data_IF_327116056818
#
_entry.id   IF_327116056818
#
_cell.length_a   1.000
_cell.length_b   1.000
_cell.length_c   1.000
_cell.angle_alpha   90.00
_cell.angle_beta   90.00
_cell.angle_gamma   90.00
#
_symmetry.space_group_name_H-M   'P 1'
#
loop_
_entity.id
_entity.type
_entity.pdbx_description
1 polymer ?
#
# COMPACT_ATOMS: atom_id res chain seq x y z
N UNK A 1 2.00 13.46 -18.92
CA UNK A 1 1.73 14.42 -17.63
C UNK A 1 1.67 12.74 -16.68
N UNK A 2 2.63 12.45 -16.23
CA UNK A 2 2.10 11.16 -15.04
C UNK A 2 1.79 11.35 -14.06
N UNK A 3 0.61 11.21 -13.35
CA UNK A 3 -0.45 11.65 -12.28
C UNK A 3 -0.55 10.22 -11.80
N UNK A 4 -0.11 9.43 -10.68
CA UNK A 4 -1.12 8.76 -9.92
C UNK A 4 -1.57 9.12 -8.62
N UNK A 5 -2.37 8.57 -8.70
CA UNK A 5 -3.83 8.72 -7.40
C UNK A 5 -3.70 7.40 -6.48
N UNK A 6 -3.94 7.45 -5.37
CA UNK A 6 -3.48 6.03 -4.45
C UNK A 6 -4.68 6.75 -3.44
N UNK A 7 -5.65 5.57 -3.04
CA UNK A 7 -6.27 5.79 -1.63
C UNK A 7 -5.93 4.14 -0.88
N UNK A 8 -5.60 4.35 0.49
CA UNK A 8 -5.43 3.67 1.18
C UNK A 8 -6.81 3.88 2.12
N UNK A 9 -7.10 2.51 2.94
CA UNK A 9 -8.51 2.69 3.70
C UNK A 9 -8.34 1.39 4.13
N UNK A 10 -8.83 1.73 5.78
CA UNK A 10 -9.40 0.78 6.79
C UNK A 10 -9.16 1.30 8.20
N UNK A 11 -9.23 0.52 9.02
CA UNK A 11 -9.82 0.76 10.16
C UNK A 11 -8.09 1.84 11.31
N UNK A 12 -8.43 2.30 11.91
CA UNK A 12 -7.52 3.19 13.52
C UNK A 12 -6.91 1.64 13.43
N UNK A 13 -5.57 1.83 13.57
CA UNK A 13 -4.60 0.52 14.35
C UNK A 13 -4.24 -0.05 13.34
N UNK A 14 -4.94 -0.31 11.97
CA UNK A 14 -4.76 -1.18 10.93
C UNK A 14 -2.63 -0.70 10.35
N UNK A 15 -2.53 0.60 10.59
CA UNK A 15 -1.38 1.44 9.80
C UNK A 15 -1.70 1.60 8.35
N UNK A 16 -2.64 2.56 8.21
CA UNK A 16 -3.69 3.25 6.99
C UNK A 16 -2.62 3.93 6.47
N UNK A 17 -2.67 4.98 7.54
CA UNK A 17 -1.90 6.41 7.53
C UNK A 17 -0.33 6.29 7.02
N UNK A 18 0.35 5.04 7.94
CA UNK A 18 1.63 4.49 7.94
C UNK A 18 1.60 4.16 6.24
N UNK A 19 0.80 3.11 6.30
CA UNK A 19 0.72 2.84 4.57
C UNK A 19 1.21 4.12 3.27
N UNK A 20 0.17 4.87 3.41
CA UNK A 20 0.30 6.06 2.57
C UNK A 20 1.56 6.82 2.74
N UNK A 21 1.93 6.98 4.35
CA UNK A 21 3.53 7.71 4.42
C UNK A 21 4.56 7.05 3.86
N UNK A 22 4.42 5.53 3.40
CA UNK A 22 5.56 4.85 2.93
C UNK A 22 5.26 5.20 1.51
N UNK A 23 4.10 5.31 0.95
CA UNK A 23 4.18 5.24 -0.51
C UNK A 23 4.19 6.57 -1.16
N UNK A 24 4.29 7.51 -0.14
CA UNK A 24 4.52 8.94 -0.91
C UNK A 24 6.00 9.53 -0.27
N UNK A 25 6.67 8.52 1.09
CA UNK A 25 8.15 9.03 1.19
C UNK A 25 8.98 7.60 -0.32
N UNK A 26 8.50 6.97 -0.48
CA UNK A 26 9.04 5.80 -1.48
C UNK A 26 9.47 6.57 -3.00
N UNK A 27 8.09 7.57 -3.08
CA UNK A 27 7.91 8.12 -4.36
C UNK A 27 8.94 9.74 -4.43
N UNK A 28 8.95 10.30 -2.87
CA UNK A 28 9.55 11.47 -2.77
C UNK A 28 11.21 11.17 -2.85
N UNK A 29 11.83 9.65 -3.00
CA UNK A 29 12.93 8.93 -2.59
C UNK A 29 13.01 9.32 -4.32
N UNK A 30 12.21 8.81 -4.95
CA UNK A 30 12.30 8.88 -6.52
C UNK A 30 12.45 10.21 -7.48
N UNK A 31 12.35 11.21 -6.29
CA UNK A 31 12.47 12.37 -6.70
C UNK A 31 11.19 12.90 -7.37
N UNK A 32 9.92 12.45 -7.00
CA UNK A 32 8.83 12.84 -7.34
C UNK A 32 7.99 14.13 -6.42
N UNK A 33 7.07 14.98 -7.11
CA UNK A 33 6.33 15.84 -6.50
C UNK A 33 5.31 14.70 -5.49
N UNK A 34 4.69 15.34 -4.59
CA UNK A 34 4.02 14.40 -3.68
C UNK A 34 3.13 14.91 -2.98
N UNK A 35 1.64 14.47 -2.64
CA UNK A 35 0.95 15.12 -1.87
C UNK A 35 0.06 14.31 -1.02
N UNK A 36 0.27 14.09 0.05
CA UNK A 36 -0.23 13.35 1.16
C UNK A 36 -1.45 13.87 1.69
N UNK A 37 -2.13 12.94 2.19
CA UNK A 37 -3.70 13.67 2.93
C UNK A 37 -4.21 12.53 3.39
N UNK A 38 -4.13 12.51 4.95
CA UNK A 38 -5.07 11.90 5.76
C UNK A 38 -6.27 12.07 6.14
N UNK A 39 -7.04 10.74 6.65
CA UNK A 39 -8.44 11.57 6.86
C UNK A 39 -8.92 10.68 8.03
N UNK A 40 -9.48 10.74 9.04
CA UNK A 40 -9.72 9.71 10.29
C UNK A 40 -10.97 10.43 10.50
N UNK A 41 -11.85 9.38 10.96
CA UNK A 41 -13.21 9.52 11.32
C UNK A 41 -12.77 10.35 13.08
N UNK A 42 -14.00 10.74 13.46
CA UNK A 42 -13.87 11.36 15.67
C UNK A 42 -13.44 10.23 16.57
N UNK A 43 -13.72 9.30 15.94
CA UNK A 43 -13.29 8.28 16.58
C UNK A 43 -12.12 7.50 17.19
N UNK A 44 -11.78 7.81 18.47
CA UNK A 44 -10.24 7.58 19.02
C UNK A 44 -10.17 6.41 18.82
N UNK A 45 -10.63 5.27 18.56
CA UNK A 45 -10.21 4.03 18.37
C UNK A 45 -10.96 3.54 17.61
N UNK A 46 -10.43 2.66 16.46
CA UNK A 46 -11.30 1.78 15.57
C UNK A 46 -12.42 2.26 14.50
N UNK A 47 -12.25 3.84 14.50
CA UNK A 47 -13.17 4.36 13.21
C UNK A 47 -12.56 4.37 12.02
N UNK A 48 -12.87 4.67 10.81
CA UNK A 48 -12.38 4.82 9.49
C UNK A 48 -11.54 5.56 9.73
N UNK A 49 -10.49 5.22 8.83
CA UNK A 49 -8.99 5.45 8.56
C UNK A 49 -8.45 5.54 6.72
N UNK A 50 -8.48 6.50 6.40
CA UNK A 50 -7.83 6.80 4.70
C UNK A 50 -6.87 7.65 4.67
N UNK A 51 -5.82 7.29 3.88
CA UNK A 51 -5.59 8.82 3.39
C UNK A 51 -4.99 8.78 1.73
N UNK A 52 -4.89 9.75 1.29
CA UNK A 52 -5.03 10.16 -0.17
C UNK A 52 -3.55 9.81 -0.35
N UNK A 53 -2.67 9.74 -1.05
CA UNK A 53 -1.60 9.80 -2.08
C UNK A 53 -1.45 10.36 -3.56
N UNK A 54 -1.08 11.46 -3.89
CA UNK A 54 -0.83 12.03 -4.95
C UNK A 54 0.39 11.84 -5.22
N UNK A 55 0.75 11.38 -6.31
CA UNK A 55 2.39 11.24 -6.96
C UNK A 55 2.56 11.91 -8.38
N UNK A 56 3.14 12.75 -8.70
CA UNK A 56 3.48 13.34 -10.03
C UNK A 56 4.74 13.56 -10.44
N UNK A 57 4.69 13.80 -11.54
CA UNK A 57 5.99 14.39 -12.01
C UNK A 57 6.60 15.82 -12.05
N UNK A 58 5.38 16.59 -11.80
CA UNK A 58 5.08 17.70 -12.38
C UNK A 58 4.34 18.21 -10.67
N UNK A 59 4.30 20.06 -10.43
CA UNK A 59 3.99 20.75 -9.33
C UNK A 59 2.38 19.57 -8.85
N UNK A 60 1.94 19.62 -7.82
CA UNK A 60 0.64 19.23 -7.22
C UNK A 60 -0.44 20.10 -7.19
N UNK A 61 -1.46 20.63 -8.12
CA UNK A 61 -2.56 21.54 -8.16
C UNK A 61 -3.62 21.48 -6.90
N UNK A 62 -3.93 20.30 -7.24
CA UNK A 62 -4.74 19.18 -6.45
C UNK A 62 -4.76 18.55 -5.87
N UNK A 63 -4.22 18.29 -4.23
CA UNK A 63 -4.00 17.13 -3.67
C UNK A 63 -4.84 16.13 -2.92
N UNK A 64 -5.93 16.63 -3.41
CA UNK A 64 -7.08 15.37 -3.28
C UNK A 64 -7.39 14.18 -4.81
N UNK A 65 -7.23 12.86 -4.12
CA UNK A 65 -7.45 12.13 -5.18
C UNK A 65 -8.80 11.90 -5.31
N UNK A 66 -9.73 12.45 -5.39
CA UNK A 66 -11.51 12.20 -5.44
C UNK A 66 -11.48 11.32 -5.81
N UNK A 67 -10.67 10.57 -6.98
CA UNK A 67 -10.87 9.51 -8.63
C UNK A 67 -9.62 8.73 -8.31
N UNK A 68 -9.58 7.93 -7.85
CA UNK A 68 -7.78 7.09 -7.34
C UNK A 68 -7.91 6.17 -8.61
N UNK A 69 -6.61 6.47 -8.81
CA UNK A 69 -6.09 5.34 -9.84
C UNK A 69 -6.05 3.46 -9.36
N UNK A 70 -5.31 4.36 -8.08
CA UNK A 70 -5.06 2.47 -7.12
C UNK A 70 -5.67 2.56 -6.00
N UNK A 71 -6.27 1.65 -4.88
CA UNK A 71 -7.09 1.51 -4.40
C UNK A 71 -6.19 0.44 -3.24
N UNK A 72 -6.11 0.56 -1.98
CA UNK A 72 -5.33 -0.70 -0.98
C UNK A 72 -6.52 -0.47 0.33
N UNK A 73 -7.11 -1.92 0.07
CA UNK A 73 -8.31 -2.00 0.84
C UNK A 73 -8.08 -3.39 2.17
N UNK A 74 -8.03 -2.33 3.25
CA UNK A 74 -7.45 -3.29 4.10
C UNK A 74 -8.67 -4.45 4.83
N UNK A 75 -9.96 -4.08 4.92
CA UNK A 75 -10.70 -4.14 5.51
C UNK A 75 -12.00 -4.11 4.75
N UNK A 76 -13.05 -5.50 5.10
CA UNK A 76 -14.50 -5.02 5.01
C UNK A 76 -15.36 -3.79 4.53
N UNK A 77 -15.35 -3.08 5.89
CA UNK A 77 -16.10 -1.84 5.95
C UNK A 77 -15.35 -1.08 4.80
N UNK A 78 -14.28 -0.96 4.23
CA UNK A 78 -13.72 -0.02 3.53
C UNK A 78 -13.78 -0.25 1.75
N UNK A 79 -14.97 -1.61 1.78
CA UNK A 79 -15.28 -1.78 0.47
C UNK A 79 -16.29 -1.01 0.28
N UNK A 80 -16.88 0.18 0.97
CA UNK A 80 -17.57 1.40 0.94
C UNK A 80 -16.72 2.42 -0.31
N UNK A 81 -15.64 2.58 0.04
CA UNK A 81 -14.88 3.72 -1.04
C UNK A 81 -14.75 3.31 -2.77
N UNK A 82 -14.99 1.60 -2.76
CA UNK A 82 -14.70 1.23 -4.01
C UNK A 82 -15.61 1.96 -5.39
N UNK A 83 -16.39 2.39 -4.90
CA UNK A 83 -17.19 3.92 -5.61
C UNK A 83 -16.12 4.89 -6.49
N UNK A 84 -15.62 5.33 -5.42
CA UNK A 84 -14.36 6.47 -5.86
C UNK A 84 -13.51 5.86 -7.15
N UNK A 85 -13.33 4.73 -7.17
CA UNK A 85 -11.91 4.29 -8.05
C UNK A 85 -12.46 4.64 -9.60
N UNK A 86 -11.60 4.95 -10.19
CA UNK A 86 -11.69 5.12 -11.94
C UNK A 86 -11.98 3.49 -12.62
N UNK A 87 -12.78 3.26 -13.96
CA UNK A 87 -12.87 1.74 -14.10
C UNK A 87 -11.40 2.54 -14.90
N UNK A 88 -10.59 0.57 -14.63
CA UNK A 88 -9.34 0.19 -15.37
C UNK A 88 -8.24 0.46 -14.31
N UNK A 89 -9.14 0.47 -13.03
CA UNK A 89 -8.01 1.24 -11.83
C UNK A 89 -7.70 -0.33 -11.35
N UNK A 90 -6.83 -0.28 -10.32
CA UNK A 90 -6.24 -0.90 -9.33
C UNK A 90 -6.79 -1.22 -7.94
N UNK A 91 -7.80 -2.24 -7.71
CA UNK A 91 -7.56 -2.32 -6.21
C UNK A 91 -6.96 -3.72 -5.35
N UNK A 92 -6.28 -3.39 -4.59
CA UNK A 92 -5.18 -4.69 -4.26
C UNK A 92 -6.14 -5.01 -2.48
N UNK A 93 -6.28 -5.73 -2.12
CA UNK A 93 -7.43 -5.74 -0.91
C UNK A 93 -6.77 -7.09 -0.30
N UNK A 94 -7.08 -6.77 0.81
CA UNK A 94 -6.43 -8.10 2.19
C UNK A 94 -7.39 -9.02 2.37
N UNK A 95 -7.57 -10.10 1.50
CA UNK A 95 -8.42 -11.15 1.28
C UNK A 95 -8.50 -11.88 2.89
N UNK A 96 -7.86 -12.09 3.65
CA UNK A 96 -8.03 -12.52 5.23
C UNK A 96 -8.96 -11.51 6.17
N UNK A 97 -9.64 -10.50 5.53
CA UNK A 97 -10.66 -9.62 6.50
C UNK A 97 -11.12 -8.89 5.58
N UNK A 98 -11.46 -9.41 3.81
CA UNK A 98 -12.39 -9.21 2.75
C UNK A 98 -12.94 -11.00 2.40
N UNK A 99 -14.13 -11.00 3.07
CA UNK A 99 -14.50 -12.47 2.59
C UNK A 99 -15.34 -12.75 1.10
N UNK A 100 -15.95 -11.24 1.05
CA UNK A 100 -16.94 -11.02 -0.09
C UNK A 100 -16.57 -11.01 -1.42
N UNK A 101 -15.58 -10.97 -1.42
CA UNK A 101 -14.60 -9.96 -2.85
C UNK A 101 -15.00 -8.90 -3.34
N UNK A 102 -14.53 -8.38 -4.60
CA UNK A 102 -14.69 -7.12 -5.05
C UNK A 102 -15.84 -7.24 -6.10
N UNK A 103 -17.21 -6.53 -5.65
CA UNK A 103 -18.18 -6.97 -6.85
C UNK A 103 -17.92 -5.27 -7.62
N UNK A 104 -17.30 -5.36 -8.41
CA UNK A 104 -16.45 -4.24 -9.45
C UNK A 104 -15.49 -5.07 -10.73
N UNK A 105 -16.53 -5.46 -11.64
CA UNK A 105 -16.09 -5.83 -12.98
C UNK A 105 -14.98 -5.63 -14.12
N UNK A 106 -15.13 -3.86 -13.52
CA UNK A 106 -14.73 -2.81 -14.18
C UNK A 106 -13.50 -2.36 -13.86
N UNK A 107 -12.62 -3.05 -12.62
CA UNK A 107 -11.88 -2.67 -12.18
C UNK A 107 -10.68 -3.90 -12.39
N UNK A 108 -9.63 -3.75 -12.11
CA UNK A 108 -8.66 -4.57 -11.63
C UNK A 108 -8.40 -5.33 -10.05
N UNK A 109 -8.27 -6.44 -10.24
CA UNK A 109 -8.23 -6.78 -8.72
C UNK A 109 -6.70 -7.94 -8.15
N UNK A 110 -6.59 -7.18 -7.16
CA UNK A 110 -4.98 -8.11 -6.16
C UNK A 110 -5.47 -8.26 -5.44
N UNK A 111 -6.34 -9.76 -4.74
CA UNK A 111 -6.25 -9.93 -3.19
C UNK A 111 -4.78 -10.43 -3.05
N UNK A 112 -4.55 -10.11 -1.70
CA UNK A 112 -3.41 -10.69 -0.67
C UNK A 112 -3.89 -11.31 0.66
N UNK A 113 -3.85 -11.97 1.30
CA UNK A 113 -4.03 -12.71 2.42
C UNK A 113 -2.73 -12.08 3.20
N UNK A 114 -2.66 -10.64 3.58
CA UNK A 114 -1.78 -9.59 3.81
C UNK A 114 -1.61 -9.85 5.75
N UNK A 115 -3.07 -9.95 6.47
CA UNK A 115 -3.03 -10.42 7.74
C UNK A 115 -2.51 -11.68 7.81
N UNK A 116 -3.14 -12.50 7.82
CA UNK A 116 -2.36 -13.84 7.92
C UNK A 116 -0.97 -14.21 7.09
N UNK A 117 -0.52 -13.46 6.17
CA UNK A 117 1.41 -13.22 5.57
C UNK A 117 2.05 -12.82 7.36
N UNK A 118 1.27 -11.47 7.52
CA UNK A 118 2.34 -11.03 8.90
C UNK A 118 1.99 -12.17 9.84
N UNK A 119 1.10 -12.21 10.20
CA UNK A 119 0.59 -13.30 11.47
C UNK A 119 2.06 -15.05 11.03
N UNK A 120 2.40 -15.12 9.94
CA UNK A 120 3.31 -16.08 9.77
C UNK A 120 4.16 -15.57 9.72
N UNK A 121 4.71 -14.62 9.95
CA UNK A 121 6.76 -14.37 10.35
C UNK A 121 6.84 -14.96 11.36
N UNK A 122 5.71 -14.50 12.45
CA UNK A 122 6.29 -15.48 13.98
C UNK A 122 6.98 -16.40 13.82
N UNK A 123 6.77 -17.21 12.82
CA UNK A 123 7.53 -18.73 12.70
C UNK A 123 9.19 -18.27 12.40
N UNK A 124 9.53 -17.08 11.66
CA UNK A 124 10.83 -16.62 11.14
C UNK A 124 11.87 -15.62 12.23
N UNK A 125 10.68 -15.15 12.74
CA UNK A 125 11.67 -13.96 13.92
C UNK A 125 11.24 -14.68 15.11
N UNK A 126 12.37 -14.92 16.38
CA UNK A 126 12.63 -15.06 17.41
C UNK A 126 12.36 -13.69 18.13
N UNK A 127 10.79 -13.49 17.84
CA UNK A 127 10.62 -12.09 18.98
C UNK A 127 9.46 -12.36 19.61
N UNK A 128 9.64 -12.56 21.35
CA UNK A 128 8.57 -12.66 22.45
C UNK A 128 8.35 -11.25 22.39
N UNK A 129 8.92 -10.31 21.47
CA UNK A 129 8.95 -8.86 22.15
C UNK A 129 7.50 -8.20 21.63
N UNK A 130 6.97 -8.95 19.78
CA UNK A 130 5.66 -8.68 19.41
C UNK A 130 4.98 -9.62 19.35
N UNK A 131 3.51 -8.66 20.59
CA UNK A 131 2.30 -9.32 20.56
C UNK A 131 1.66 -9.90 19.59
N UNK A 132 1.16 -8.82 18.61
CA UNK A 132 0.28 -8.46 17.60
C UNK A 132 1.17 -8.51 15.86
N UNK A 133 1.39 -9.73 15.37
CA UNK A 133 2.26 -9.28 14.53
C UNK A 133 0.57 -8.85 12.70
N UNK A 134 -0.47 -9.10 13.35
CA UNK A 134 -1.20 -8.50 12.29
C UNK A 134 -1.35 -7.07 12.09
N UNK A 135 -0.37 -6.05 13.28
CA UNK A 135 -0.04 -5.01 12.71
C UNK A 135 1.29 -4.54 12.04
N UNK A 136 1.53 -5.96 11.03
CA UNK A 136 2.91 -5.21 9.87
C UNK A 136 2.00 -5.87 8.72
N UNK A 137 0.87 -5.75 8.96
CA UNK A 137 -0.17 -6.46 7.53
C UNK A 137 -0.60 -5.39 6.59
N UNK A 138 -0.05 -3.99 7.00
CA UNK A 138 0.52 -2.69 5.81
C UNK A 138 1.42 -2.77 5.42
N UNK A 139 2.60 -3.38 6.17
CA UNK A 139 3.99 -3.50 5.27
C UNK A 139 3.96 -4.71 3.92
N UNK A 140 3.11 -5.85 4.85
CA UNK A 140 2.95 -6.31 3.18
C UNK A 140 1.69 -6.13 2.18
N UNK A 141 1.07 -5.23 2.45
CA UNK A 141 0.38 -4.48 0.98
C UNK A 141 1.18 -3.43 1.10
N UNK A 142 1.63 -2.94 1.15
CA UNK A 142 3.05 -1.85 0.69
C UNK A 142 4.12 -2.56 -0.35
N UNK A 143 4.04 -3.93 0.47
CA UNK A 143 5.52 -4.48 -0.98
C UNK A 143 4.58 -5.24 -2.24
N UNK A 144 2.95 -5.69 -1.48
CA UNK A 144 2.26 -5.68 -2.66
C UNK A 144 1.91 -4.51 -3.82
N UNK A 145 2.05 -3.13 -3.40
CA UNK A 145 1.53 -2.03 -4.00
C UNK A 145 3.37 -1.94 -4.62
N UNK A 146 4.51 -1.92 -4.34
CA UNK A 146 5.68 -1.52 -5.06
C UNK A 146 5.84 -2.65 -6.00
N UNK A 147 5.67 -3.94 -5.81
CA UNK A 147 5.74 -4.96 -7.06
C UNK A 147 4.92 -4.59 -7.94
N UNK A 148 3.99 -4.75 -8.07
CA UNK A 148 2.29 -3.73 -8.85
C UNK A 148 3.00 -2.95 -9.76
N UNK A 149 2.90 -1.64 -9.07
CA UNK A 149 3.07 -0.49 -9.10
C UNK A 149 4.44 0.63 -9.71
N UNK A 150 5.19 -0.30 -8.65
CA UNK A 150 6.66 0.72 -8.36
C UNK A 150 8.23 -0.12 -8.69
N UNK A 151 7.77 -1.22 -9.42
CA UNK A 151 9.00 -2.40 -9.44
C UNK A 151 10.11 -1.65 -8.80
N UNK A 152 10.94 -1.00 -9.42
CA UNK A 152 11.96 -0.44 -10.01
C UNK A 152 12.82 0.28 -8.69
N UNK A 153 11.02 0.20 -7.45
CA UNK A 153 12.13 1.02 -6.20
C UNK A 153 12.91 -0.14 -5.37
N UNK A 154 13.78 0.09 -5.21
CA UNK A 154 15.23 -0.72 -5.08
C UNK A 154 14.85 -0.97 -3.09
N UNK A 155 15.90 -2.36 -3.07
CA UNK A 155 15.52 -2.76 -1.26
C UNK A 155 16.60 -1.63 -0.57
N UNK A 156 17.51 -1.11 -0.81
CA UNK A 156 18.20 -0.20 -0.49
C UNK A 156 17.29 1.18 -0.15
N UNK A 157 16.59 1.53 -0.96
CA UNK A 157 15.48 2.78 -1.14
C UNK A 157 13.86 2.53 0.32
N UNK A 158 14.57 1.19 0.43
CA UNK A 158 12.99 0.35 0.56
C UNK A 158 13.38 0.59 2.63
N UNK A 159 14.57 0.33 2.75
CA UNK A 159 15.09 0.08 3.88
C UNK A 159 15.34 1.50 4.45
N UNK A 160 16.09 2.29 3.51
CA UNK A 160 16.26 4.10 3.79
C UNK A 160 15.15 4.83 4.38
N UNK A 161 13.61 4.46 3.34
CA UNK A 161 12.71 4.72 3.87
C UNK A 161 11.80 4.15 5.43
N UNK A 162 11.95 3.19 5.73
CA UNK A 162 12.04 2.55 7.21
C UNK A 162 12.63 2.76 7.97
N UNK A 163 13.84 2.98 7.83
CA UNK A 163 14.68 3.66 8.97
C UNK A 163 14.30 5.30 9.19
N UNK A 164 13.56 6.16 8.42
CA UNK A 164 13.64 6.96 8.79
C UNK A 164 12.28 7.05 9.33
N UNK A 165 10.92 6.81 9.31
CA UNK A 165 10.08 5.83 9.84
C UNK A 165 10.23 5.40 11.55
N UNK A 166 11.14 5.22 11.46
CA UNK A 166 11.02 4.57 13.05
C UNK A 166 12.74 4.49 13.47
N UNK A 167 12.84 5.11 13.29
CA UNK A 167 13.95 5.96 14.04
C UNK A 167 14.27 6.31 15.22
N UNK A 168 15.31 6.21 16.51
CA UNK A 168 15.24 6.44 17.75
C UNK A 168 14.02 5.72 18.57
N UNK A 169 12.87 5.65 18.04
CA UNK A 169 11.85 4.83 19.11
C UNK A 169 11.31 3.86 19.42
N UNK A 170 11.86 3.52 17.85
CA UNK A 170 10.75 1.67 16.92
C UNK A 170 12.04 1.18 16.59
N UNK A 171 13.33 1.41 16.30
CA UNK A 171 14.38 0.71 15.10
C UNK A 171 14.34 -0.89 15.33
N UNK A 172 13.80 -1.72 16.40
CA UNK A 172 14.04 -2.96 16.57
C UNK A 172 12.61 -3.55 15.57
N UNK A 173 11.60 -2.57 15.20
CA UNK A 173 10.45 -3.34 14.21
C UNK A 173 11.11 -3.13 12.88
N UNK A 174 12.03 -2.28 12.25
CA UNK A 174 12.52 -2.13 11.04
C UNK A 174 12.93 -3.80 10.29
N UNK A 175 13.46 -4.61 10.88
CA UNK A 175 13.79 -5.46 10.28
C UNK A 175 12.29 -6.51 9.95
N UNK A 176 11.58 -6.35 10.50
CA UNK A 176 10.09 -7.31 10.21
C UNK A 176 9.02 -6.20 9.45
N UNK A 177 9.10 -5.14 9.46
CA UNK A 177 8.37 -4.48 8.31
C UNK A 177 9.18 -4.66 7.58
N UNK A 178 10.63 -4.71 7.26
CA UNK A 178 11.31 -5.04 5.76
C UNK A 178 11.07 -6.51 5.43
N UNK A 179 10.93 -7.77 6.46
CA UNK A 179 10.30 -8.77 6.07
C UNK A 179 9.01 -9.33 5.42
N UNK A 180 8.46 -8.56 6.14
CA UNK A 180 6.77 -8.40 5.91
C UNK A 180 6.21 -7.88 4.29
N UNK A 181 7.34 -7.04 4.37
CA UNK A 181 7.29 -5.90 2.68
C UNK A 181 7.72 -7.32 1.80
N UNK A 182 8.62 -7.51 1.79
CA UNK A 182 9.39 -8.34 1.07
C UNK A 182 8.37 -9.79 1.01
N UNK A 183 7.72 -10.34 2.21
CA UNK A 183 6.70 -11.37 2.00
C UNK A 183 5.42 -10.85 0.33
N UNK A 184 5.19 -9.41 0.96
CA UNK A 184 3.97 -8.82 -0.04
C UNK A 184 4.77 -8.99 -1.73
N UNK A 185 5.52 -8.49 -1.92
CA UNK A 185 6.69 -8.56 -2.96
C UNK A 185 6.68 -9.68 -3.35
N UNK A 186 7.05 -11.18 -2.73
CA UNK A 186 7.02 -12.51 -3.28
C UNK A 186 5.53 -13.13 -3.38
N UNK A 187 4.57 -12.77 -2.46
CA UNK A 187 3.43 -13.29 -3.08
C UNK A 187 2.66 -12.63 -4.48
N UNK A 188 2.93 -11.16 -4.56
CA UNK A 188 2.72 -10.74 -6.08
C UNK A 188 3.31 -11.70 -7.11
N UNK A 189 4.57 -11.98 -6.85
CA UNK A 189 4.94 -12.59 -8.33
C UNK A 189 5.21 -14.03 -8.15
N UNK A 190 4.69 -14.48 -7.29
CA UNK A 190 4.26 -16.15 -6.94
C UNK A 190 2.71 -16.58 -7.57
N UNK A 191 1.65 -14.90 -7.85
CA UNK A 191 0.29 -15.19 -7.79
C UNK A 191 0.32 -13.81 -9.03
N UNK A 192 0.63 -14.11 -10.25
CA UNK A 192 0.96 -12.80 -11.31
C UNK A 192 -0.79 -12.71 -11.26
N UNK A 193 -1.65 -11.57 -11.84
CA UNK A 193 -2.44 -10.93 -12.04
C UNK A 193 -2.35 -11.68 -13.91
N UNK A 194 -3.35 -12.68 -13.97
CA UNK A 194 -3.64 -13.15 -15.24
C UNK A 194 -3.93 -12.06 -16.04
N UNK A 195 -2.94 -12.34 -17.86
CA UNK A 195 -2.92 -10.93 -18.97
C UNK A 195 -2.15 -9.76 -17.84
N UNK A 196 -0.87 -9.99 -16.94
CA UNK A 196 -0.79 -8.69 -16.25
C UNK A 196 -0.21 -7.72 -17.38
N UNK A 197 -0.13 -8.34 -19.06
CA UNK A 197 0.24 -7.43 -20.33
C UNK A 197 -0.63 -6.83 -20.78
N UNK A 198 -1.81 -6.43 -20.21
CA UNK A 198 -3.08 -5.87 -20.63
C UNK A 198 -2.76 -4.90 -19.10
N UNK A 199 -2.52 -5.06 -17.97
CA UNK A 199 -2.47 -3.74 -17.33
C UNK A 199 -0.68 -2.86 -17.57
N UNK A 200 -1.06 -3.19 -19.01
CA UNK A 200 -0.13 -1.60 -19.43
C UNK A 200 -0.69 -0.51 -19.38
N UNK A 201 -1.93 0.24 -18.46
CA UNK A 201 -2.54 1.71 -17.61
C UNK A 201 -1.22 1.73 -17.19
N UNK A 202 -0.65 1.07 -16.65
CA UNK A 202 0.48 1.74 -15.60
C UNK A 202 1.75 2.22 -16.57
N UNK A 203 0.93 2.88 -17.81
CA UNK A 203 1.84 3.54 -18.91
C UNK A 203 1.93 4.60 -18.02
N UNK A 204 1.37 5.28 -16.81
CA UNK A 204 0.91 6.18 -16.13
C UNK A 204 2.24 5.66 -15.02
N UNK A 205 2.91 4.79 -14.69
CA UNK A 205 4.43 4.77 -14.08
C UNK A 205 4.76 5.90 -15.42
N UNK A 206 5.40 7.17 -14.54
CA UNK A 206 6.25 7.98 -15.08
C UNK A 206 7.26 7.13 -15.87
N UNK A 207 8.16 7.63 -16.49
CA UNK A 207 9.21 7.67 -17.52
C UNK A 207 10.15 7.45 -16.57
N UNK A 208 10.18 7.78 -15.48
CA UNK A 208 11.31 7.57 -14.73
C UNK A 208 11.50 6.22 -13.64
N UNK A 209 10.52 5.59 -14.01
CA UNK A 209 10.54 4.03 -13.79
C UNK A 209 11.56 3.37 -15.41
N UNK A 210 11.85 4.25 -16.07
CA UNK A 210 13.09 3.36 -17.20
C UNK A 210 14.59 4.63 -17.08
N UNK A 211 14.44 4.54 -16.81
CA UNK A 211 16.19 5.05 -16.28
C UNK A 211 16.83 4.34 -15.32
#
# INVERSE_FOLDING_TARGET
>A
MSKIKVLAAGHGGQGVLLLGDYIAYAAMLQGKHVAYTPSYGPETRGGKAKCYVVISDEEIDNPIAEIPDVELIMNQPSLDYLNDIRPEGLVIYNTTLIDTGIDRDDVKQFGIPATEIAEGLKRELPSDQIQDMKMFANSVMFGAFLELCAPQIEEDQIKESLKYFFAGKKESLIPINFLALMKGKEYVRANPIPDHKSLSPFHCIPSWAAQ
#
